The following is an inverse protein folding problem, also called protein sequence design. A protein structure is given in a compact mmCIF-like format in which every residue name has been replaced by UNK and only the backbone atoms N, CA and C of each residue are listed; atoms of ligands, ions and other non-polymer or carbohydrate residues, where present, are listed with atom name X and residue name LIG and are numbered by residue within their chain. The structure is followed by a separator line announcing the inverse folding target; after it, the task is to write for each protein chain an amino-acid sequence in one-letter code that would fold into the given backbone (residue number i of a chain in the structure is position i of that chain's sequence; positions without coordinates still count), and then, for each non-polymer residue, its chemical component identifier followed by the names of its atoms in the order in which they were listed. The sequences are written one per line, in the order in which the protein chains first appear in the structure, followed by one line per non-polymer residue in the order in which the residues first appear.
data_IF_287960419746
#
_entry.id   IF_287960419746
#
_cell.length_a   1.000
_cell.length_b   1.000
_cell.length_c   1.000
_cell.angle_alpha   90.00
_cell.angle_beta   90.00
_cell.angle_gamma   90.00
#
_symmetry.space_group_name_H-M   'P 1'
#
loop_
_entity.id
_entity.type
_entity.pdbx_description
1 polymer ?
#
# COMPACT_ATOMS: atom_id res chain seq x y z
N UNK A 1 49.54 0.38 -35.18
CA UNK A 1 48.92 0.70 -33.07
C UNK A 1 47.00 1.52 -33.98
N UNK A 2 46.45 0.33 -33.83
CA UNK A 2 45.01 0.49 -34.39
C UNK A 2 44.11 0.64 -32.84
N UNK A 3 43.63 1.62 -33.15
CA UNK A 3 42.55 2.17 -31.68
C UNK A 3 41.47 1.45 -31.68
N UNK A 4 41.52 1.40 -30.58
CA UNK A 4 40.31 0.41 -29.88
C UNK A 4 38.98 1.39 -29.54
N UNK A 5 37.67 0.84 -30.15
CA UNK A 5 36.77 1.94 -30.24
C UNK A 5 36.08 0.91 -29.15
N UNK A 6 35.86 1.64 -27.87
CA UNK A 6 35.35 1.25 -26.38
C UNK A 6 33.69 1.35 -26.80
N UNK A 7 32.95 0.52 -27.42
CA UNK A 7 31.48 0.72 -27.75
C UNK A 7 30.85 0.46 -26.13
N UNK A 8 30.76 1.84 -25.13
CA UNK A 8 30.01 2.08 -24.18
C UNK A 8 28.34 1.15 -24.79
N UNK A 9 27.99 0.12 -24.69
CA UNK A 9 26.69 -0.52 -24.50
C UNK A 9 26.07 0.02 -23.30
N UNK A 10 25.36 1.75 -23.41
CA UNK A 10 24.15 2.15 -22.79
C UNK A 10 23.25 1.10 -22.26
N UNK A 11 23.16 -0.37 -21.54
CA UNK A 11 22.17 -1.25 -21.42
C UNK A 11 20.94 0.09 -21.06
N UNK A 12 20.39 -0.32 -22.09
CA UNK A 12 18.72 0.30 -21.52
C UNK A 12 18.07 0.09 -19.94
N UNK A 13 18.23 0.81 -18.99
CA UNK A 13 18.05 0.64 -17.48
C UNK A 13 16.39 0.45 -17.31
N UNK A 14 15.58 -0.04 -18.55
CA UNK A 14 14.13 0.28 -18.75
C UNK A 14 13.70 -1.53 -18.32
N UNK A 15 14.45 -2.33 -17.70
CA UNK A 15 13.85 -3.76 -17.08
C UNK A 15 13.53 -3.53 -15.18
N UNK A 16 14.66 -2.91 -14.65
CA UNK A 16 14.45 -2.87 -13.00
C UNK A 16 13.79 -1.94 -12.25
N UNK A 17 13.14 -1.21 -12.90
CA UNK A 17 12.13 0.03 -11.92
C UNK A 17 10.68 -0.70 -12.78
N UNK A 18 10.44 -0.70 -13.43
CA UNK A 18 8.83 -2.01 -13.81
C UNK A 18 9.06 -3.37 -13.20
N UNK A 19 9.77 -3.96 -12.99
CA UNK A 19 9.83 -5.39 -12.36
C UNK A 19 9.91 -4.46 -10.84
N UNK A 20 9.97 -3.67 -10.20
CA UNK A 20 10.34 -3.22 -8.77
C UNK A 20 9.00 -2.98 -8.33
N UNK A 21 8.55 -2.17 -9.54
CA UNK A 21 7.17 -1.55 -9.10
C UNK A 21 6.04 -2.74 -9.65
N UNK A 22 5.90 -3.68 -10.30
CA UNK A 22 5.16 -4.37 -10.18
C UNK A 22 5.06 -5.47 -8.64
N UNK A 23 6.38 -5.61 -8.06
CA UNK A 23 6.42 -6.50 -6.94
C UNK A 23 6.00 -5.72 -6.04
N UNK A 24 6.54 -4.37 -5.41
CA UNK A 24 5.59 -3.38 -4.95
C UNK A 24 3.94 -3.38 -4.99
N UNK A 25 3.36 -3.08 -5.76
CA UNK A 25 2.26 -2.91 -6.28
C UNK A 25 1.30 -4.30 -5.81
N UNK A 26 2.27 -5.13 -6.34
CA UNK A 26 1.86 -6.90 -5.61
C UNK A 26 1.40 -7.26 -4.09
N UNK A 27 2.63 -6.44 -3.68
CA UNK A 27 2.68 -6.19 -1.95
C UNK A 27 1.99 -5.28 -1.31
N UNK A 28 1.84 -4.27 -2.21
CA UNK A 28 0.50 -2.87 -1.78
C UNK A 28 -0.83 -3.85 -1.48
N UNK A 29 -1.22 -4.61 -2.74
CA UNK A 29 -2.34 -5.26 -2.81
C UNK A 29 -2.61 -6.27 -2.14
N UNK A 30 -1.73 -7.70 -1.58
CA UNK A 30 -1.50 -8.31 -0.59
C UNK A 30 -2.12 -7.74 0.53
N UNK A 31 -1.62 -6.59 1.04
CA UNK A 31 -1.35 -5.85 2.32
C UNK A 31 -2.82 -5.22 2.48
N UNK A 32 -3.34 -4.78 1.35
CA UNK A 32 -4.98 -4.08 1.18
C UNK A 32 -5.96 -5.64 1.92
N UNK A 33 -5.52 -6.44 0.79
CA UNK A 33 -6.34 -7.90 0.75
C UNK A 33 -6.37 -8.69 2.29
N UNK A 34 -5.09 -8.40 2.90
CA UNK A 34 -4.75 -9.08 4.49
C UNK A 34 -5.40 -8.00 5.42
N UNK A 35 -5.81 -6.62 5.30
CA UNK A 35 -6.47 -5.90 5.59
C UNK A 35 -7.88 -5.87 5.85
N UNK A 36 -8.24 -6.65 4.57
CA UNK A 36 -9.65 -6.62 4.66
C UNK A 36 -10.18 -8.23 5.28
N UNK A 37 -9.51 -9.44 5.27
CA UNK A 37 -9.38 -10.28 5.54
C UNK A 37 -9.18 -10.52 7.46
N UNK A 38 -8.51 -9.40 7.63
CA UNK A 38 -8.42 -9.13 9.28
C UNK A 38 -9.95 -8.64 9.73
N UNK A 39 -10.49 -7.89 9.03
CA UNK A 39 -11.94 -7.09 9.36
C UNK A 39 -13.07 -8.19 9.12
N UNK A 40 -13.06 -9.16 7.95
CA UNK A 40 -14.17 -10.15 8.03
C UNK A 40 -13.92 -10.96 9.18
N UNK A 41 -12.62 -12.13 9.10
CA UNK A 41 -12.29 -13.04 10.31
C UNK A 41 -12.64 -12.40 11.75
N UNK A 42 -11.98 -11.24 12.13
CA UNK A 42 -12.13 -10.39 13.26
C UNK A 42 -13.20 -10.06 13.36
N UNK A 43 -14.65 -9.78 13.13
CA UNK A 43 -15.67 -9.23 13.55
C UNK A 43 -15.82 -8.52 14.77
N UNK A 44 -15.64 -7.31 14.74
CA UNK A 44 -15.77 -6.37 15.85
C UNK A 44 -14.44 -5.60 16.40
N UNK A 45 -13.78 -6.26 15.29
CA UNK A 45 -12.38 -4.93 15.23
C UNK A 45 -11.99 -4.17 14.11
N UNK A 46 -11.90 -2.88 14.67
CA UNK A 46 -11.36 -2.17 13.48
C UNK A 46 -10.00 -1.80 13.04
N UNK A 47 -9.92 -3.08 12.26
CA UNK A 47 -8.37 -3.37 11.26
C UNK A 47 -7.54 -1.67 10.10
N UNK A 48 -6.99 -1.17 10.46
CA UNK A 48 -6.97 0.02 9.30
C UNK A 48 -5.40 -0.17 8.55
N UNK A 49 -5.38 0.28 6.87
CA UNK A 49 -4.44 0.72 6.46
C UNK A 49 -3.78 2.04 6.69
N UNK A 50 -2.77 2.29 6.55
CA UNK A 50 -2.64 3.93 7.27
C UNK A 50 -1.34 4.47 6.10
N UNK A 51 -1.25 5.86 5.61
CA UNK A 51 -0.46 6.22 4.76
C UNK A 51 0.14 7.77 5.25
N UNK A 52 1.57 7.38 4.88
CA UNK A 52 2.46 8.56 5.72
C UNK A 52 3.13 8.98 4.32
N UNK A 53 4.09 9.93 3.96
CA UNK A 53 4.92 9.80 3.23
C UNK A 53 6.01 9.37 2.46
N UNK A 54 6.51 8.85 3.35
CA UNK A 54 7.45 7.69 3.34
C UNK A 54 7.34 5.98 3.72
N UNK A 55 6.46 5.97 4.10
CA UNK A 55 5.58 4.55 4.83
C UNK A 55 3.94 4.28 4.68
N UNK A 56 3.46 2.86 4.81
CA UNK A 56 2.23 2.43 4.99
C UNK A 56 2.35 1.52 6.40
N UNK A 57 1.30 1.47 6.94
CA UNK A 57 1.33 0.78 8.10
C UNK A 57 -0.44 0.16 8.77
N UNK A 58 -0.69 -1.33 9.06
CA UNK A 58 -1.44 -2.00 9.49
C UNK A 58 -1.70 -1.61 10.78
N UNK A 59 -2.39 -1.53 11.34
CA UNK A 59 -2.77 -1.73 12.78
C UNK A 59 -4.45 -1.73 13.65
N UNK A 60 -4.69 -1.64 14.69
CA UNK A 60 -6.38 -2.00 15.19
C UNK A 60 -6.51 -0.78 16.08
N UNK A 61 -7.63 -0.25 15.27
CA UNK A 61 -7.95 1.24 15.38
C UNK A 61 -9.18 0.94 16.47
N UNK A 62 -8.42 0.74 18.18
CA UNK A 62 -9.06 0.25 19.53
C UNK A 62 -10.17 1.82 19.29
N UNK A 63 -9.48 2.68 18.72
CA UNK A 63 -9.85 3.85 19.63
C UNK A 63 -11.22 4.69 18.75
N UNK A 64 -11.64 3.93 17.47
CA UNK A 64 -12.31 4.12 16.02
C UNK A 64 -11.77 5.84 16.16
N UNK A 65 -10.54 6.21 15.46
CA UNK A 65 -10.30 7.94 15.78
C UNK A 65 -9.95 8.05 14.23
N UNK A 66 -9.59 6.67 13.66
CA UNK A 66 -9.13 6.45 12.17
C UNK A 66 -7.87 7.09 11.55
N UNK A 67 -6.95 7.92 12.77
CA UNK A 67 -5.81 8.49 12.70
C UNK A 67 -5.34 7.51 14.18
N UNK A 68 -4.08 7.00 13.93
CA UNK A 68 -3.42 5.97 14.23
C UNK A 68 -2.67 6.84 15.28
N UNK A 69 -3.28 6.34 16.76
CA UNK A 69 -2.42 6.92 18.13
C UNK A 69 -1.51 6.40 18.28
N UNK A 70 -0.06 6.97 18.63
CA UNK A 70 1.31 6.36 19.40
C UNK A 70 0.80 5.52 19.99
N UNK A 71 -0.39 4.82 21.07
CA UNK A 71 -1.11 3.93 21.81
C UNK A 71 -1.08 2.62 21.81
N UNK A 72 -1.50 2.54 20.08
CA UNK A 72 -2.04 1.24 19.28
C UNK A 72 -1.10 0.76 18.30
N UNK A 73 -0.91 -0.85 19.39
CA UNK A 73 -0.52 -1.83 18.73
C UNK A 73 -0.40 -2.12 16.93
N UNK A 74 0.59 -2.01 16.50
CA UNK A 74 0.51 -1.92 14.92
C UNK A 74 -0.02 -3.57 14.69
N UNK A 75 -0.64 -4.06 13.82
CA UNK A 75 -0.18 -5.25 13.33
C UNK A 75 0.69 -6.06 13.43
N UNK A 76 0.78 -7.29 14.07
CA UNK A 76 1.86 -8.13 13.68
C UNK A 76 1.89 -9.39 12.57
N UNK A 77 3.09 -8.87 12.17
CA UNK A 77 2.34 -10.02 10.66
C UNK A 77 2.25 -11.18 11.73
N UNK A 78 1.27 -12.45 11.03
CA UNK A 78 0.96 -13.71 11.57
C UNK A 78 2.02 -14.48 11.70
N UNK A 79 3.40 -14.78 11.12
CA UNK A 79 4.36 -15.35 10.94
C UNK A 79 5.37 -15.07 12.50
N UNK A 80 5.36 -13.73 13.06
CA UNK A 80 5.77 -13.51 14.33
C UNK A 80 6.38 -12.32 14.99
N UNK A 81 5.78 -11.46 15.18
CA UNK A 81 6.86 -10.57 16.29
C UNK A 81 7.62 -8.97 16.16
N UNK A 82 6.61 -8.57 14.75
CA UNK A 82 7.32 -7.15 14.49
C UNK A 82 5.86 -6.28 14.04
N UNK A 83 6.34 -5.27 14.64
CA UNK A 83 5.25 -4.46 13.67
C UNK A 83 5.31 -4.33 12.28
N UNK A 84 3.93 -4.50 12.07
CA UNK A 84 3.69 -4.42 10.77
C UNK A 84 3.75 -3.02 10.03
N UNK A 85 4.67 -2.48 9.44
CA UNK A 85 5.01 -1.22 8.73
C UNK A 85 6.09 -1.64 7.86
N UNK A 86 5.55 -0.79 6.83
CA UNK A 86 6.21 -0.88 5.28
C UNK A 86 6.56 -0.10 4.84
N UNK A 87 8.03 0.10 4.73
CA UNK A 87 9.15 1.57 4.18
C UNK A 87 8.74 1.75 2.94
N UNK A 88 8.76 2.88 2.25
CA UNK A 88 8.52 3.11 0.50
C UNK A 88 9.94 2.13 0.41
N UNK A 89 10.76 2.78 1.12
CA UNK A 89 12.22 2.96 0.28
C UNK A 89 12.97 1.04 0.42
N UNK A 90 12.26 0.53 1.75
CA UNK A 90 12.08 -1.21 1.21
C UNK A 90 11.57 -1.30 0.47
N UNK A 91 10.47 -1.20 -0.36
CA UNK A 91 9.75 -1.75 -1.59
C UNK A 91 10.65 -0.96 -2.86
N UNK A 92 11.95 -0.15 -2.49
CA UNK A 92 12.23 1.18 -3.52
C UNK A 92 11.29 1.27 -4.52
N UNK A 93 10.15 2.42 -3.85
CA UNK A 93 9.46 3.23 -3.90
C UNK A 93 10.12 4.80 -3.79
N UNK A 94 9.74 5.92 -4.30
CA UNK A 94 10.05 6.86 -4.56
C UNK A 94 8.47 7.77 -3.68
N UNK A 95 7.60 7.33 -3.90
CA UNK A 95 6.27 7.81 -3.72
C UNK A 95 5.25 6.56 -4.18
N UNK A 96 4.31 6.67 -3.10
CA UNK A 96 3.19 6.35 -2.87
C UNK A 96 1.55 7.36 -2.69
N UNK A 97 1.23 8.21 -3.94
CA UNK A 97 -0.53 8.52 -3.49
C UNK A 97 -1.20 7.85 -3.63
N UNK A 98 -2.73 8.53 -2.61
CA UNK A 98 -3.49 8.07 -2.53
C UNK A 98 -4.91 8.93 -3.09
N UNK A 99 -5.78 8.44 -4.09
CA UNK A 99 -6.48 9.45 -4.45
C UNK A 99 -8.00 8.83 -4.53
N UNK A 100 -8.82 9.26 -3.67
CA UNK A 100 -8.91 10.89 -3.39
C UNK A 100 -8.03 10.64 -1.74
N UNK A 101 -7.47 11.57 -1.90
CA UNK A 101 -6.36 11.49 -0.47
C UNK A 101 -7.21 11.30 0.76
N UNK A 102 -6.44 10.08 1.43
CA UNK A 102 -7.01 9.44 2.87
C UNK A 102 -5.88 9.16 3.66
N UNK A 103 -6.22 9.42 5.14
CA UNK A 103 -5.03 8.73 5.72
C UNK A 103 -4.85 7.66 6.33
N UNK A 104 -6.06 6.95 6.24
CA UNK A 104 -6.84 5.79 6.52
C UNK A 104 -7.45 4.94 5.47
N UNK A 105 -7.78 3.79 5.49
CA UNK A 105 -8.31 2.40 4.85
C UNK A 105 -8.47 1.61 5.61
N UNK A 106 -9.94 1.31 6.22
CA UNK A 106 -10.39 0.17 6.88
C UNK A 106 -11.60 -0.38 5.70
N UNK A 107 -11.82 -2.15 6.73
CA UNK A 107 -13.12 -2.43 5.39
C UNK A 107 -14.27 -2.66 6.95
N UNK A 108 -15.55 -3.32 6.46
CA UNK A 108 -16.15 -3.72 6.95
C UNK A 108 -16.32 -4.71 7.59
N UNK A 109 -17.03 -5.25 8.44
CA UNK A 109 -16.90 -6.84 8.45
C UNK A 109 -17.58 -8.08 7.18
N UNK A 110 -18.41 -7.13 6.62
CA UNK A 110 -19.06 -7.79 4.97
C UNK A 110 -17.36 -7.54 3.82
N UNK A 111 -16.27 -6.58 4.18
CA UNK A 111 -15.31 -6.40 3.25
C UNK A 111 -15.41 -5.42 2.48
N UNK A 112 -16.51 -4.70 2.43
CA UNK A 112 -16.93 -3.25 1.72
C UNK A 112 -15.60 -2.31 2.34
N UNK A 113 -14.89 -1.43 1.53
CA UNK A 113 -13.92 -0.26 2.02
C UNK A 113 -14.28 0.63 2.71
N UNK A 114 -13.75 1.14 3.85
CA UNK A 114 -14.32 2.33 4.57
C UNK A 114 -12.99 3.25 4.46
N UNK A 115 -13.37 4.30 4.78
CA UNK A 115 -11.69 5.25 4.52
C UNK A 115 -12.04 6.32 5.63
N UNK A 116 -10.83 7.12 5.90
CA UNK A 116 -10.90 8.29 6.74
C UNK A 116 -11.62 9.15 6.02
N UNK A 117 -12.14 9.74 7.23
CA UNK A 117 -12.85 11.45 7.04
C UNK A 117 -14.41 11.10 6.39
N UNK A 118 -14.71 10.41 6.01
CA UNK A 118 -16.02 10.23 5.53
C UNK A 118 -16.86 8.68 4.82
N UNK A 119 -17.97 8.30 5.78
CA UNK A 119 -18.91 7.43 5.30
C UNK A 119 -19.98 7.15 4.06
N UNK A 120 -19.33 8.34 3.23
CA UNK A 120 -19.59 8.17 2.06
C UNK A 120 -19.80 6.79 0.88
N UNK A 121 -20.54 7.17 0.04
CA UNK A 121 -20.26 6.18 -1.05
C UNK A 121 -19.11 6.35 -2.42
N UNK A 122 -17.95 5.96 -1.41
CA UNK A 122 -16.88 6.36 -2.82
C UNK A 122 -17.30 5.68 -4.27
N UNK A 123 -16.04 6.28 -5.07
CA UNK A 123 -16.01 4.94 -6.59
C UNK A 123 -15.20 4.73 -6.50
N UNK A 124 -14.41 4.57 -5.14
CA UNK A 124 -13.14 3.80 -5.19
C UNK A 124 -11.98 4.23 -4.85
N UNK A 125 -10.37 3.92 -4.52
CA UNK A 125 -9.66 4.44 -4.35
C UNK A 125 -8.33 4.11 -5.44
N UNK A 126 -7.38 4.54 -5.81
CA UNK A 126 -6.32 4.61 -6.53
C UNK A 126 -5.29 4.75 -6.40
N UNK A 127 -4.48 4.01 -5.74
CA UNK A 127 -3.11 3.75 -5.49
C UNK A 127 -2.00 3.78 -6.51
N UNK A 128 -1.23 5.24 -6.86
CA UNK A 128 -0.63 5.46 -7.44
C UNK A 128 1.51 5.03 -6.77
N UNK A 129 2.15 4.24 -7.19
CA UNK A 129 3.23 4.34 -6.54
C UNK A 129 4.44 4.67 -8.01
N UNK A 130 5.40 4.98 -7.85
CA UNK A 130 6.57 5.58 -8.09
C UNK A 130 8.00 5.29 -8.02
N UNK A 131 8.16 5.19 -9.17
CA UNK A 131 9.59 5.22 -9.09
C UNK A 131 10.44 5.54 -10.15
N UNK A 132 11.34 6.89 -9.71
CA UNK A 132 11.71 7.59 -11.19
C UNK A 132 10.95 8.65 -12.00
N UNK A 133 10.70 8.10 -13.16
CA UNK A 133 9.84 8.61 -14.38
C UNK A 133 8.62 7.62 -14.35
N UNK A 134 8.57 6.55 -13.67
CA UNK A 134 7.38 5.23 -13.90
C UNK A 134 7.00 5.58 -12.70
N UNK A 135 5.33 4.88 -13.44
CA UNK A 135 4.35 4.95 -12.39
C UNK A 135 3.36 3.36 -12.62
N UNK A 136 2.78 2.65 -11.65
CA UNK A 136 1.66 2.17 -11.33
C UNK A 136 0.90 2.53 -10.80
N UNK A 137 -0.64 1.98 -11.30
CA UNK A 137 -1.59 2.17 -10.53
C UNK A 137 -2.45 0.76 -9.94
N UNK A 138 -2.73 1.17 -8.98
CA UNK A 138 -4.00 -0.29 -8.45
C UNK A 138 -5.14 0.35 -7.86
N UNK A 139 -6.12 0.10 -8.60
CA UNK A 139 -7.85 0.34 -8.11
C UNK A 139 -8.08 -0.85 -7.11
N UNK A 140 -8.28 0.39 -5.72
CA UNK A 140 -9.69 -0.23 -5.14
C UNK A 140 -10.85 -0.38 -5.34
N UNK A 141 -11.61 -1.09 -5.38
CA UNK A 141 -12.85 -0.96 -6.22
C UNK A 141 -14.20 -0.81 -4.64
N UNK A 142 -14.69 0.07 -4.62
CA UNK A 142 -15.55 0.36 -3.53
C UNK A 142 -16.79 -0.32 -3.00
N UNK A 143 -17.19 -1.22 -4.13
CA UNK A 143 -18.09 -2.34 -3.38
C UNK A 143 -17.79 -3.33 -2.61
N UNK A 144 -16.55 -4.17 -3.33
CA UNK A 144 -16.53 -5.45 -3.09
C UNK A 144 -14.95 -5.31 -2.75
N UNK A 145 -14.21 -4.20 -1.97
CA UNK A 145 -12.68 -4.60 -2.05
C UNK A 145 -11.72 -4.80 -2.46
N UNK A 146 -12.57 -5.48 -4.31
CA UNK A 146 -11.34 -5.72 -4.75
C UNK A 146 -9.84 -4.82 -5.23
N UNK A 147 -8.95 -5.42 -5.88
CA UNK A 147 -7.54 -4.99 -6.03
C UNK A 147 -7.48 -5.01 -7.34
N UNK A 148 -7.17 -3.88 -8.02
CA UNK A 148 -6.76 -4.44 -10.01
C UNK A 148 -6.17 -3.72 -10.31
#
# INVERSE_FOLDING_TARGET
LVLGIMAAVAAPRFAGHSMELGAAAKKLAMDIRYCQELNMIRQGEDWRLGFAPDQYYLWRDDNHNEVKDAAEPYAVDPAGQVDYQVSLAGLRLDSLTVNPAVSSLGFSGRGKPRYSGSDGDYNGLDFTLGRGSEQATLHLESVTGNVF
#
